data_IF_112371130407
#
_entry.id   IF_112371130407
#
_cell.length_a   1.000
_cell.length_b   1.000
_cell.length_c   1.000
_cell.angle_alpha   90.00
_cell.angle_beta   90.00
_cell.angle_gamma   90.00
#
_symmetry.space_group_name_H-M   'P 1'
#
loop_
_entity.id
_entity.type
_entity.pdbx_description
1 polymer ?
#
# COMPACT_ATOMS: atom_id res chain seq x y z
N UNK A 1 -8.12 34.83 4.64
CA UNK A 1 -6.89 34.78 4.24
C UNK A 1 -6.23 33.61 3.93
N UNK A 2 -5.86 33.09 3.03
CA UNK A 2 -5.32 31.78 2.53
C UNK A 2 -3.46 31.72 3.04
N UNK A 3 -3.08 31.21 4.29
CA UNK A 3 -1.95 30.79 4.53
C UNK A 3 -1.31 29.58 4.00
N UNK A 4 -0.12 30.27 2.81
CA UNK A 4 0.75 29.44 2.73
C UNK A 4 1.82 29.39 3.11
N UNK A 5 1.76 27.63 3.65
CA UNK A 5 3.03 27.44 4.64
C UNK A 5 4.14 26.39 4.03
N UNK A 6 4.93 26.49 3.89
CA UNK A 6 6.33 25.11 2.93
C UNK A 6 6.06 24.20 4.01
N UNK A 7 5.89 22.80 4.09
CA UNK A 7 5.97 21.98 4.49
C UNK A 7 7.39 21.38 4.80
N UNK A 8 7.62 20.95 6.26
CA UNK A 8 8.87 20.28 6.33
C UNK A 8 9.67 19.04 6.07
N UNK A 9 10.95 19.31 5.31
CA UNK A 9 11.28 18.47 4.34
C UNK A 9 12.43 17.60 4.74
N UNK A 10 12.55 16.36 5.51
CA UNK A 10 13.61 15.49 6.38
C UNK A 10 14.47 15.53 5.01
N UNK A 11 15.92 16.46 4.88
CA UNK A 11 17.29 16.13 4.51
C UNK A 11 17.44 14.47 4.05
N UNK A 12 17.84 14.17 5.25
CA UNK A 12 17.91 12.90 5.56
C UNK A 12 17.01 11.73 4.41
N UNK A 13 15.57 12.00 4.31
CA UNK A 13 15.09 10.96 3.39
C UNK A 13 15.47 11.20 2.02
N UNK A 14 15.53 12.68 1.64
CA UNK A 14 15.17 13.33 0.30
C UNK A 14 17.19 12.80 -0.30
N UNK A 15 18.25 12.42 0.55
CA UNK A 15 19.38 12.01 0.09
C UNK A 15 19.03 10.80 -0.24
N UNK A 16 18.38 9.73 0.48
CA UNK A 16 18.40 8.19 0.16
C UNK A 16 17.57 8.12 -0.30
N UNK A 17 16.50 8.62 -1.31
CA UNK A 17 15.93 8.65 -2.04
C UNK A 17 16.32 9.05 -3.58
N UNK A 18 17.59 10.09 -3.59
CA UNK A 18 18.44 10.14 -4.76
C UNK A 18 19.56 9.26 -4.53
N UNK A 19 20.06 8.85 -3.78
CA UNK A 19 20.87 7.94 -3.98
C UNK A 19 20.18 6.45 -3.84
N UNK A 20 19.01 6.50 -3.78
CA UNK A 20 18.34 5.07 -4.65
C UNK A 20 17.63 4.96 -6.23
N UNK A 21 18.03 6.49 -6.49
CA UNK A 21 17.75 6.63 -7.86
C UNK A 21 16.70 7.17 -8.24
N UNK A 22 15.92 7.87 -7.30
CA UNK A 22 14.83 8.88 -7.63
C UNK A 22 15.40 10.01 -8.10
N UNK A 23 14.53 10.55 -8.71
CA UNK A 23 15.18 12.09 -9.46
C UNK A 23 14.80 12.84 -8.59
N UNK A 24 15.71 13.92 -8.21
CA UNK A 24 16.12 15.15 -7.25
C UNK A 24 14.41 16.02 -7.05
N UNK A 25 13.46 16.04 -7.76
CA UNK A 25 12.04 16.91 -7.48
C UNK A 25 11.39 15.97 -6.95
N UNK A 26 11.14 14.65 -7.41
CA UNK A 26 10.14 13.11 -6.82
C UNK A 26 10.83 12.82 -5.50
N UNK A 27 12.22 12.96 -5.11
CA UNK A 27 12.63 12.64 -3.54
C UNK A 27 12.13 14.21 -2.97
N UNK A 28 12.11 15.47 -3.02
CA UNK A 28 12.15 15.87 -2.13
C UNK A 28 10.29 15.86 -2.01
N UNK A 29 9.30 15.46 -3.12
CA UNK A 29 7.91 15.39 -2.86
C UNK A 29 7.48 14.81 -1.65
N UNK A 30 8.15 12.85 -2.51
CA UNK A 30 7.93 11.94 -1.34
C UNK A 30 8.21 12.14 0.03
N UNK A 31 9.86 12.59 0.18
CA UNK A 31 10.35 13.03 0.96
C UNK A 31 8.86 14.52 2.21
N UNK A 32 8.14 14.91 1.79
CA UNK A 32 7.34 15.82 2.11
C UNK A 32 6.06 14.98 2.38
N UNK A 33 6.19 14.03 2.15
CA UNK A 33 5.07 12.84 2.22
C UNK A 33 4.76 11.92 3.02
N UNK A 34 6.12 12.23 3.89
CA UNK A 34 6.78 11.00 4.83
C UNK A 34 7.63 9.78 4.45
N UNK A 35 7.64 9.76 2.93
CA UNK A 35 7.93 8.58 2.15
C UNK A 35 9.74 8.90 2.84
N UNK A 36 10.25 7.51 3.10
CA UNK A 36 11.54 7.72 3.54
C UNK A 36 12.59 6.36 3.22
N UNK A 37 11.59 5.78 2.40
CA UNK A 37 12.18 4.40 1.72
C UNK A 37 11.98 4.45 0.16
N UNK A 38 12.71 4.14 -1.04
CA UNK A 38 12.44 4.03 -1.85
C UNK A 38 10.89 2.62 -2.21
N UNK A 39 11.22 1.40 -0.90
CA UNK A 39 10.14 0.68 -1.27
C UNK A 39 8.97 0.94 -1.19
N UNK A 40 8.58 2.11 -0.63
CA UNK A 40 6.99 2.61 -0.29
C UNK A 40 6.60 3.45 -1.76
N UNK A 41 7.82 3.66 -2.64
CA UNK A 41 6.81 3.91 -3.69
C UNK A 41 7.43 3.73 -5.14
N UNK A 42 7.54 2.00 -4.66
CA UNK A 42 7.78 0.89 -5.88
C UNK A 42 5.81 0.60 -5.98
N UNK A 43 5.77 0.60 -7.16
CA UNK A 43 4.41 0.23 -7.99
C UNK A 43 4.06 -1.70 -7.95
N UNK A 44 5.02 -2.08 -7.85
CA UNK A 44 5.10 -3.31 -7.86
C UNK A 44 4.97 -4.26 -6.74
N UNK A 45 4.06 -5.13 -7.11
CA UNK A 45 3.38 -5.94 -6.03
C UNK A 45 4.33 -7.37 -4.68
N UNK A 46 5.67 -6.73 -5.69
CA UNK A 46 6.47 -8.09 -4.65
C UNK A 46 7.01 -7.77 -2.89
N UNK A 47 6.24 -6.64 -2.59
CA UNK A 47 6.37 -6.34 -1.06
C UNK A 47 4.89 -6.60 -0.28
N UNK A 48 4.05 -7.12 -0.84
CA UNK A 48 2.41 -7.21 -0.21
C UNK A 48 3.29 -8.45 0.63
N UNK A 49 2.96 -8.80 1.40
CA UNK A 49 2.51 -9.89 2.84
C UNK A 49 1.78 -11.21 2.16
N UNK A 50 2.49 -12.56 2.17
CA UNK A 50 1.83 -13.59 1.46
C UNK A 50 0.59 -13.39 2.12
N UNK A 51 -0.52 -14.64 1.20
CA UNK A 51 -1.62 -14.47 1.45
C UNK A 51 -1.74 -15.57 2.78
N UNK A 52 -0.88 -16.19 2.47
CA UNK A 52 -1.13 -17.56 3.39
C UNK A 52 -0.74 -16.72 5.16
N UNK A 53 0.27 -15.60 5.74
CA UNK A 53 0.09 -14.97 6.89
C UNK A 53 -1.39 -14.51 7.20
N UNK A 54 -2.19 -14.42 6.26
CA UNK A 54 -3.74 -13.84 6.17
C UNK A 54 -4.60 -15.26 7.50
N UNK A 55 -4.99 -14.75 8.82
CA UNK A 55 -5.42 -15.89 9.99
C UNK A 55 -6.52 -16.39 8.79
N UNK A 56 -6.94 -17.95 9.00
CA UNK A 56 -8.00 -18.63 8.36
C UNK A 56 -7.90 -19.01 6.69
N UNK A 57 -7.24 -17.88 5.86
CA UNK A 57 -6.97 -17.49 4.74
C UNK A 57 -6.90 -18.60 3.90
N UNK A 58 -6.17 -19.96 4.15
CA UNK A 58 -6.46 -21.25 3.71
C UNK A 58 -7.60 -22.26 3.44
N UNK A 59 -7.87 -22.22 4.63
CA UNK A 59 -9.12 -22.56 4.93
C UNK A 59 -10.46 -22.12 4.46
N UNK A 60 -10.25 -20.93 4.50
CA UNK A 60 -11.80 -19.94 3.66
C UNK A 60 -11.20 -20.24 2.46
N UNK A 61 -9.98 -20.42 2.03
CA UNK A 61 -9.92 -20.57 -0.08
C UNK A 61 -9.93 -21.70 -0.18
N UNK A 62 -10.18 -22.54 0.58
CA UNK A 62 -10.71 -24.32 -0.06
C UNK A 62 -12.11 -24.74 0.19
N UNK A 63 -12.78 -24.04 1.32
CA UNK A 63 -14.25 -23.84 1.08
C UNK A 63 -14.91 -23.25 0.75
N UNK A 64 -14.31 -21.87 -0.10
CA UNK A 64 -14.65 -21.50 -1.19
C UNK A 64 -14.79 -21.66 -2.44
N UNK A 65 -13.52 -22.73 -2.57
CA UNK A 65 -13.61 -23.36 -3.65
C UNK A 65 -13.98 -24.33 -3.94
N UNK A 66 -14.89 -25.45 -2.99
CA UNK A 66 -15.59 -26.13 -2.75
C UNK A 66 -17.39 -25.47 -3.11
N UNK A 67 -17.55 -24.20 -2.66
CA UNK A 67 -18.72 -23.71 -3.05
C UNK A 67 -18.98 -23.09 -4.15
N UNK A 68 -17.68 -23.11 -4.87
CA UNK A 68 -18.25 -22.92 -6.01
C UNK A 68 -18.11 -23.89 -7.11
N UNK A 69 -17.14 -25.20 -6.82
CA UNK A 69 -17.55 -26.15 -7.35
C UNK A 69 -18.89 -26.87 -7.19
N UNK A 70 -19.71 -26.79 -6.27
CA UNK A 70 -20.61 -27.10 -5.67
C UNK A 70 -21.53 -26.34 -6.62
N UNK A 71 -21.83 -24.59 -7.08
CA UNK A 71 -22.18 -23.77 -7.73
C UNK A 71 -23.80 -23.67 -6.67
N UNK A 72 -23.19 -23.19 -5.44
CA UNK A 72 -23.64 -22.60 -4.45
C UNK A 72 -23.51 -21.04 -4.85
N UNK A 73 -25.11 -20.46 -4.35
CA UNK A 73 -25.26 -19.22 -4.51
C UNK A 73 -24.45 -18.25 -3.17
N UNK A 74 -23.77 -17.28 -3.63
CA UNK A 74 -22.49 -17.08 -3.12
C UNK A 74 -23.04 -15.70 -2.61
N UNK A 75 -23.38 -14.66 -1.56
CA UNK A 75 -23.52 -13.25 -1.31
C UNK A 75 -22.52 -13.08 -0.71
N UNK A 76 -21.86 -11.90 -1.31
CA UNK A 76 -20.69 -11.03 -0.85
C UNK A 76 -21.57 -9.80 0.59
N UNK A 77 -21.45 -9.80 1.36
CA UNK A 77 -21.70 -8.72 2.13
C UNK A 77 -20.69 -8.14 2.44
N UNK A 78 -20.05 -6.54 1.69
CA UNK A 78 -19.15 -5.77 2.09
C UNK A 78 -20.03 -4.73 3.14
N UNK A 79 -18.75 -4.35 3.66
CA UNK A 79 -19.17 -2.69 5.15
C UNK A 79 -18.53 -1.92 4.07
N UNK A 80 -19.34 -0.62 3.88
CA UNK A 80 -18.80 0.86 3.08
C UNK A 80 -18.78 1.40 4.04
N UNK A 81 -17.38 2.10 3.99
CA UNK A 81 -17.20 3.16 5.46
C UNK A 81 -17.66 4.47 5.04
N UNK A 82 -18.86 5.05 5.53
CA UNK A 82 -19.36 6.09 5.73
C UNK A 82 -18.48 7.05 6.04
N UNK A 83 -17.23 7.66 5.38
CA UNK A 83 -16.21 8.87 5.94
C UNK A 83 -16.62 9.78 5.36
#
# INVERSE_FOLDING_TARGET
>A
MTRIVQRNIPKEAVKILELAGVAPILAKLFAARGVADVAQVKTSLNQLLSPHSLTHNQQMARLLADAIQANKKILIVGDFLRS
#
